data_IF_232099730965
#
_entry.id   IF_232099730965
#
_cell.length_a   1.000
_cell.length_b   1.000
_cell.length_c   1.000
_cell.angle_alpha   90.00
_cell.angle_beta   90.00
_cell.angle_gamma   90.00
#
_symmetry.space_group_name_H-M   'P 1'
#
loop_
_entity.id
_entity.type
_entity.pdbx_description
1 polymer ?
#
# COMPACT_ATOMS: atom_id res chain seq x y z
N UNK A 1 8.58 7.65 6.38
CA UNK A 1 9.83 7.77 5.07
C UNK A 1 10.43 9.19 5.07
N UNK A 2 11.86 8.72 4.73
CA UNK A 2 12.56 10.30 4.98
C UNK A 2 12.65 11.22 3.92
N UNK A 3 12.41 12.48 4.17
CA UNK A 3 12.39 13.26 3.16
C UNK A 3 14.26 13.83 2.69
N UNK A 4 15.37 12.98 3.49
CA UNK A 4 16.37 13.58 2.28
C UNK A 4 16.42 12.97 1.13
N UNK A 5 16.66 13.96 -0.26
CA UNK A 5 17.42 13.52 -1.00
C UNK A 5 18.30 12.72 -0.95
N UNK A 6 18.63 11.29 -1.96
CA UNK A 6 20.01 10.83 -1.97
C UNK A 6 20.49 10.97 -4.22
N UNK A 7 21.33 11.71 -3.65
CA UNK A 7 22.28 12.01 -5.04
C UNK A 7 21.95 10.87 -5.82
N UNK A 8 22.07 11.14 -7.27
CA UNK A 8 22.33 9.97 -7.80
C UNK A 8 21.35 9.00 -8.34
N UNK A 9 21.88 7.93 -9.05
CA UNK A 9 20.84 6.82 -9.30
C UNK A 9 21.04 5.67 -8.34
N UNK A 10 20.19 5.36 -7.63
CA UNK A 10 19.68 4.32 -6.65
C UNK A 10 19.26 3.13 -6.84
N UNK A 11 18.73 1.63 -6.57
CA UNK A 11 18.06 0.73 -6.54
C UNK A 11 17.54 0.30 -4.86
N UNK A 12 16.63 -0.18 -5.32
CA UNK A 12 15.98 -0.58 -3.62
C UNK A 12 16.92 -1.98 -3.30
N UNK A 13 17.29 -2.17 -2.05
CA UNK A 13 18.22 -3.22 -1.27
C UNK A 13 17.22 -4.40 -1.33
N UNK A 14 17.04 -5.03 -2.22
CA UNK A 14 15.96 -5.90 -2.01
C UNK A 14 16.46 -7.21 -2.62
N UNK A 15 16.46 -8.60 -1.63
CA UNK A 15 17.09 -9.63 -1.99
C UNK A 15 15.96 -11.29 -2.13
N UNK A 16 14.85 -11.24 -2.17
CA UNK A 16 13.95 -11.56 -2.27
C UNK A 16 12.49 -11.48 -2.65
N UNK A 17 11.26 -12.45 -1.61
CA UNK A 17 10.38 -11.62 -2.51
C UNK A 17 9.72 -10.80 -2.28
N UNK A 18 8.40 -10.07 -2.85
CA UNK A 18 8.33 -8.73 -2.01
C UNK A 18 6.77 -8.53 -2.47
N UNK A 19 6.03 -8.24 -1.02
CA UNK A 19 4.92 -8.17 -1.08
C UNK A 19 4.04 -6.81 -1.12
N UNK A 20 3.55 -6.49 -2.43
CA UNK A 20 2.79 -5.34 -2.23
C UNK A 20 1.46 -5.27 -1.94
N UNK A 21 0.50 -4.12 -0.88
CA UNK A 21 -0.90 -4.13 -0.62
C UNK A 21 -1.27 -2.86 -1.13
N UNK A 22 -2.43 -3.08 -2.07
CA UNK A 22 -2.91 -1.72 -2.54
C UNK A 22 -3.73 -1.70 -2.45
N UNK A 23 -4.78 -0.80 -1.33
CA UNK A 23 -5.79 -0.53 -1.12
C UNK A 23 -6.67 1.09 -1.17
N UNK A 24 -7.58 1.14 -1.66
CA UNK A 24 -8.17 2.58 -1.78
C UNK A 24 -9.89 2.57 -2.19
N UNK A 25 -10.50 4.02 -2.19
CA UNK A 25 -11.43 4.35 -2.45
C UNK A 25 -11.89 5.45 -3.40
N UNK A 26 -12.93 5.13 -4.10
CA UNK A 26 -13.50 6.53 -4.76
C UNK A 26 -14.90 7.07 -4.67
N UNK A 27 -14.94 8.27 -4.28
CA UNK A 27 -16.35 8.76 -4.13
C UNK A 27 -16.86 9.08 -5.05
N UNK A 28 -17.79 8.21 -5.49
CA UNK A 28 -18.90 8.13 -7.07
C UNK A 28 -19.39 8.97 -6.59
N UNK A 29 -20.53 9.64 -5.38
CA UNK A 29 -21.53 10.42 -5.44
C UNK A 29 -20.61 11.63 -4.04
N UNK A 30 -20.59 13.04 -4.44
CA UNK A 30 -19.92 13.74 -3.52
C UNK A 30 -21.09 14.45 -2.21
N UNK A 31 -22.08 14.40 -2.73
CA UNK A 31 -23.18 14.54 -1.70
C UNK A 31 -23.08 13.90 -0.92
N UNK A 32 -22.74 12.39 -0.93
CA UNK A 32 -22.99 11.07 0.08
C UNK A 32 -22.10 11.17 0.94
N UNK A 33 -21.73 12.34 1.47
CA UNK A 33 -20.95 12.88 2.65
C UNK A 33 -20.73 11.62 3.92
N UNK A 34 -22.41 11.26 4.38
CA UNK A 34 -22.28 10.55 5.35
C UNK A 34 -22.10 8.81 5.23
N UNK A 35 -21.32 8.42 3.72
CA UNK A 35 -21.19 7.49 2.84
C UNK A 35 -19.67 7.58 2.72
N UNK A 36 -19.22 8.46 2.33
CA UNK A 36 -17.54 8.61 1.64
C UNK A 36 -16.88 8.62 3.32
N UNK A 37 -17.17 9.45 3.91
CA UNK A 37 -16.37 10.31 4.96
C UNK A 37 -15.98 9.03 5.77
N UNK A 38 -16.78 8.39 6.55
CA UNK A 38 -16.25 7.55 7.18
C UNK A 38 -15.27 6.50 6.96
N UNK A 39 -15.75 6.01 5.81
CA UNK A 39 -14.61 5.08 5.13
C UNK A 39 -13.16 5.82 4.95
N UNK A 40 -13.02 6.94 4.40
CA UNK A 40 -12.03 7.86 3.95
C UNK A 40 -11.29 7.88 5.52
N UNK A 41 -11.38 8.23 6.78
CA UNK A 41 -11.07 7.91 8.37
C UNK A 41 -10.94 7.24 8.93
N UNK A 42 -10.90 5.16 7.93
CA UNK A 42 -11.05 4.34 8.38
C UNK A 42 -9.49 3.77 8.55
N UNK A 43 -8.98 4.63 7.03
CA UNK A 43 -7.29 4.04 7.01
C UNK A 43 -6.09 4.67 7.96
N UNK A 44 -6.31 6.12 8.39
CA UNK A 44 -5.21 6.00 9.47
C UNK A 44 -4.77 6.03 10.58
N UNK A 45 -6.03 5.26 11.16
CA UNK A 45 -5.81 4.33 12.55
C UNK A 45 -5.24 3.38 12.38
N UNK A 46 -5.64 2.45 11.47
CA UNK A 46 -5.05 1.26 11.06
C UNK A 46 -3.37 1.56 10.94
N UNK A 47 -3.28 2.21 9.83
CA UNK A 47 -1.83 2.37 9.31
C UNK A 47 -0.99 3.37 10.98
N UNK A 48 -1.60 3.78 11.79
CA UNK A 48 -0.90 4.39 12.82
C UNK A 48 -0.86 2.59 14.14
N UNK A 49 -1.78 2.07 14.08
CA UNK A 49 -1.34 0.81 14.87
C UNK A 49 -0.32 0.15 14.04
N UNK A 50 -0.39 -0.67 12.66
CA UNK A 50 0.35 -1.32 12.29
C UNK A 50 1.97 -0.60 12.12
N UNK A 51 2.18 0.86 11.87
CA UNK A 51 3.32 1.71 12.34
C UNK A 51 3.99 1.49 13.90
N UNK A 52 3.27 1.51 14.56
CA UNK A 52 3.43 1.26 16.18
C UNK A 52 4.07 -0.09 16.30
N UNK A 53 3.76 -0.96 15.41
CA UNK A 53 3.93 -2.26 15.63
C UNK A 53 4.84 -3.38 14.61
N UNK A 54 6.13 -3.12 15.58
CA UNK A 54 7.00 -3.58 14.32
C UNK A 54 6.25 -5.15 13.75
N UNK A 55 5.94 -5.89 14.78
CA UNK A 55 5.94 -7.53 14.63
C UNK A 55 5.06 -7.59 13.96
N UNK A 56 4.05 -6.37 13.28
CA UNK A 56 2.58 -6.58 12.38
C UNK A 56 3.43 -7.49 11.11
N UNK A 57 4.60 -6.84 10.83
CA UNK A 57 5.03 -7.26 9.68
C UNK A 57 5.17 -5.78 8.55
N UNK A 58 4.80 -4.57 8.54
CA UNK A 58 4.31 -3.18 7.56
C UNK A 58 5.92 -2.89 8.01
N UNK A 59 6.52 -2.77 6.29
CA UNK A 59 7.72 -2.29 6.37
C UNK A 59 7.75 -0.63 5.84
N UNK A 60 6.23 -0.33 5.14
CA UNK A 60 6.23 1.10 4.94
C UNK A 60 4.75 1.26 4.41
N UNK A 61 4.49 2.68 4.12
CA UNK A 61 2.99 2.76 3.14
C UNK A 61 3.13 3.97 3.00
N UNK A 62 2.64 4.67 1.54
CA UNK A 62 2.46 5.40 0.83
C UNK A 62 0.83 5.89 0.47
N UNK A 63 1.06 7.01 0.91
CA UNK A 63 -0.68 7.98 0.47
C UNK A 63 -0.75 8.00 -1.26
N UNK A 64 -1.87 7.33 -1.65
CA UNK A 64 -1.97 7.92 -3.24
C UNK A 64 -3.08 8.37 -3.12
N UNK A 65 -3.33 9.79 -4.21
CA UNK A 65 -4.25 10.53 -4.39
C UNK A 65 -4.28 10.61 -6.05
N UNK A 66 -5.67 10.76 -6.40
CA UNK A 66 -5.95 10.46 -8.06
C UNK A 66 -7.04 11.79 -8.24
N UNK A 67 -6.69 12.86 -7.54
CA UNK A 67 -7.42 14.41 -7.34
C UNK A 67 -8.43 14.16 -6.55
N UNK A 68 -9.81 14.92 -6.33
CA UNK A 68 -10.82 15.18 -5.40
C UNK A 68 -11.26 14.04 -4.65
N UNK A 69 -11.32 12.78 -5.84
CA UNK A 69 -12.32 11.58 -5.15
C UNK A 69 -11.75 10.33 -5.19
N UNK A 70 -10.30 10.36 -5.51
CA UNK A 70 -9.59 9.04 -5.31
C UNK A 70 -8.76 9.35 -4.26
N UNK A 71 -8.52 8.12 -3.50
CA UNK A 71 -7.60 7.95 -2.36
C UNK A 71 -7.32 6.50 -2.13
N UNK A 72 -5.92 6.40 -1.92
CA UNK A 72 -5.35 5.38 -2.31
C UNK A 72 -4.15 5.30 -1.35
N UNK A 73 -3.93 3.89 -0.66
CA UNK A 73 -2.44 3.95 0.44
C UNK A 73 -2.05 2.67 -0.61
N UNK A 74 -0.61 2.61 -0.96
CA UNK A 74 0.43 1.38 -1.03
C UNK A 74 1.32 0.84 0.02
N UNK A 75 1.28 -0.34 0.50
CA UNK A 75 1.66 -0.75 1.91
C UNK A 75 2.67 -1.61 1.24
N UNK A 76 3.68 -1.83 2.31
CA UNK A 76 4.68 -2.83 1.66
C UNK A 76 5.17 -3.38 2.89
N UNK A 77 4.85 -5.08 2.56
CA UNK A 77 5.05 -6.42 3.40
C UNK A 77 6.01 -7.00 3.87
N UNK A 78 6.54 -7.52 4.85
CA UNK A 78 7.46 -8.01 5.10
C UNK A 78 6.79 -10.16 4.24
N UNK A 79 5.82 -10.23 4.47
CA UNK A 79 5.11 -11.96 3.57
C UNK A 79 3.95 -11.44 3.52
N UNK A 80 3.21 -11.71 2.63
CA UNK A 80 1.50 -12.12 2.66
C UNK A 80 0.60 -13.11 3.86
N UNK A 81 1.64 -13.40 4.72
CA UNK A 81 1.02 -14.51 5.58
C UNK A 81 0.49 -13.40 6.86
N UNK A 82 1.59 -12.43 6.97
CA UNK A 82 1.32 -11.57 8.04
C UNK A 82 0.32 -10.42 7.66
N UNK A 83 0.43 -10.28 6.35
CA UNK A 83 -0.67 -9.25 5.53
C UNK A 83 -2.29 -9.96 6.13
N UNK A 84 -1.62 -11.07 5.71
CA UNK A 84 -3.56 -11.62 5.88
C UNK A 84 -3.93 -11.90 7.40
N UNK A 85 -2.55 -12.24 8.14
CA UNK A 85 -2.59 -12.23 10.14
C UNK A 85 -3.25 -11.19 10.21
N UNK A 86 -2.78 -9.81 9.76
CA UNK A 86 -3.45 -8.75 10.39
C UNK A 86 -4.94 -8.61 10.15
N UNK A 87 -5.11 -8.72 8.35
CA UNK A 87 -6.97 -8.45 7.85
C UNK A 87 -7.27 -9.62 8.67
N UNK A 88 -6.88 -10.26 9.32
CA UNK A 88 -8.23 -11.28 9.42
C UNK A 88 -8.15 -11.70 11.15
N UNK A 89 -7.42 -10.36 12.20
CA UNK A 89 -6.79 -10.28 13.93
C UNK A 89 -8.58 -10.02 13.69
N UNK A 90 -9.10 -10.80 15.32
CA UNK A 90 -10.29 -10.10 15.59
C UNK A 90 -9.88 -9.27 16.27
N UNK A 91 -8.82 -9.05 16.99
CA UNK A 91 -8.54 -7.66 18.12
C UNK A 91 -7.81 -6.27 17.11
N UNK A 92 -7.63 -6.26 16.26
CA UNK A 92 -6.83 -6.08 14.96
C UNK A 92 -7.94 -4.72 14.65
N UNK A 93 -8.01 -3.26 14.34
CA UNK A 93 -8.76 -2.61 13.61
C UNK A 93 -9.00 -2.35 12.52
N UNK A 94 -8.47 -3.46 11.48
CA UNK A 94 -9.03 -3.92 10.34
C UNK A 94 -10.86 -4.59 10.37
N UNK A 95 -11.08 -5.54 11.17
CA UNK A 95 -11.97 -6.13 11.08
C UNK A 95 -13.11 -4.98 11.42
N UNK A 96 -12.86 -4.81 12.80
CA UNK A 96 -14.49 -3.77 13.28
C UNK A 96 -14.51 -2.12 12.22
N UNK A 97 -13.80 -1.77 11.41
CA UNK A 97 -13.62 -0.92 10.10
C UNK A 97 -14.00 -1.77 9.05
N UNK A 98 -13.92 -2.73 8.91
CA UNK A 98 -14.51 -3.87 7.67
C UNK A 98 -15.79 -3.79 7.56
N UNK A 99 -16.31 -4.11 9.14
CA UNK A 99 -17.53 -4.39 9.49
C UNK A 99 -18.27 -3.31 9.50
N UNK A 100 -17.63 -1.75 9.84
CA UNK A 100 -18.33 -0.46 10.00
C UNK A 100 -18.50 0.14 8.81
N UNK A 101 -17.73 -0.46 7.86
CA UNK A 101 -18.06 0.32 6.10
C UNK A 101 -18.67 -0.52 5.63
N UNK A 102 -18.96 -1.97 5.90
CA UNK A 102 -19.65 -2.84 5.23
C UNK A 102 -21.41 -2.69 5.09
N UNK A 103 -21.61 -2.68 6.40
CA UNK A 103 -22.68 -1.77 6.86
C UNK A 103 -23.30 -0.26 6.21
N UNK A 104 -22.22 0.71 6.21
CA UNK A 104 -22.46 1.95 5.30
C UNK A 104 -22.76 1.77 4.10
N UNK A 105 -22.02 0.83 3.46
CA UNK A 105 -22.12 0.54 1.77
C UNK A 105 -23.12 0.20 1.95
N UNK A 106 -24.15 -0.61 2.20
CA UNK A 106 -24.97 -1.38 1.91
C UNK A 106 -26.24 -0.33 2.05
N UNK A 107 -26.18 0.56 3.01
CA UNK A 107 -27.30 1.74 3.17
C UNK A 107 -26.95 2.96 2.08
N UNK A 108 -25.43 2.79 1.60
CA UNK A 108 -25.05 3.96 0.85
C UNK A 108 -25.58 4.20 -0.50
N UNK A 109 -26.05 3.00 -0.98
CA UNK A 109 -26.58 3.00 -2.25
C UNK A 109 -25.12 3.20 -3.41
N UNK A 110 -23.85 2.56 -2.70
CA UNK A 110 -22.93 2.66 -3.92
C UNK A 110 -21.81 4.62 -3.96
N UNK A 111 -22.41 4.84 -3.23
CA UNK A 111 -22.35 7.03 -3.13
C UNK A 111 -20.67 6.83 -3.06
N UNK A 112 -19.98 5.37 -2.22
CA UNK A 112 -18.42 5.27 -2.49
C UNK A 112 -18.17 4.22 -2.74
N UNK A 113 -17.18 3.77 -3.45
CA UNK A 113 -16.41 2.34 -4.05
C UNK A 113 -14.94 2.39 -3.22
N UNK A 114 -14.59 1.04 -3.11
CA UNK A 114 -13.61 0.77 -2.45
C UNK A 114 -13.34 -0.63 -3.17
N UNK A 115 -11.48 -1.16 -3.21
CA UNK A 115 -10.83 -1.71 -3.91
C UNK A 115 -9.58 -1.90 -3.58
N UNK A 116 -9.07 -3.07 -3.63
CA UNK A 116 -7.63 -3.72 -3.18
C UNK A 116 -7.05 -4.34 -3.98
N UNK A 117 -6.09 -4.73 -4.11
CA UNK A 117 -4.86 -5.36 -4.42
C UNK A 117 -3.70 -6.01 -3.68
N UNK A 118 -3.36 -7.33 -4.07
CA UNK A 118 -2.34 -7.95 -3.33
C UNK A 118 -1.16 -8.33 -4.79
N UNK A 119 0.11 -8.17 -4.55
CA UNK A 119 0.70 -8.65 -5.54
C UNK A 119 2.02 -8.87 -4.40
N UNK A 120 2.24 -10.55 -4.66
CA UNK A 120 3.38 -11.33 -4.16
C UNK A 120 4.57 -11.68 -5.50
N UNK A 121 5.47 -10.68 -5.47
CA UNK A 121 6.37 -10.77 -6.77
C UNK A 121 7.65 -11.53 -6.20
N UNK A 122 7.80 -12.52 -6.97
CA UNK A 122 8.86 -13.47 -6.53
C UNK A 122 10.28 -12.70 -6.67
N UNK A 123 11.18 -13.09 -6.21
CA UNK A 123 12.87 -12.67 -6.10
C UNK A 123 12.95 -12.33 -7.88
N UNK A 124 13.52 -11.23 -8.19
CA UNK A 124 14.12 -11.12 -9.97
C UNK A 124 12.81 -10.71 -10.84
N UNK A 125 11.72 -10.64 -10.07
CA UNK A 125 10.31 -10.38 -11.24
C UNK A 125 10.10 -9.25 -11.02
N UNK A 126 11.44 -8.03 -10.31
CA UNK A 126 10.47 -6.84 -9.72
C UNK A 126 12.10 -5.99 -10.48
N UNK A 127 11.96 -4.84 -10.76
CA UNK A 127 12.68 -4.01 -11.22
C UNK A 127 12.43 -2.61 -10.37
N UNK A 128 14.03 -1.80 -10.25
CA UNK A 128 13.40 -0.83 -9.03
C UNK A 128 14.54 -0.01 -9.67
N UNK A 129 14.73 1.34 -10.05
CA UNK A 129 15.49 2.75 -10.70
C UNK A 129 14.90 3.92 -9.51
N UNK A 130 15.71 4.91 -8.68
CA UNK A 130 15.42 6.01 -8.28
C UNK A 130 17.01 6.85 -8.79
N UNK A 131 16.39 8.01 -9.14
CA UNK A 131 17.35 9.28 -9.57
C UNK A 131 17.35 10.08 -8.53
N UNK A 132 18.43 11.39 -7.99
CA UNK A 132 17.99 11.67 -6.83
C UNK A 132 16.59 11.74 -6.02
N UNK A 133 16.23 10.99 -5.65
CA UNK A 133 14.90 11.18 -5.27
C UNK A 133 15.15 10.47 -3.78
N UNK A 134 14.54 11.45 -2.51
CA UNK A 134 14.60 10.34 -1.31
C UNK A 134 13.54 9.09 -1.25
N UNK A 135 14.18 8.31 -0.40
CA UNK A 135 13.70 6.56 -0.29
C UNK A 135 12.39 6.54 -0.43
N UNK A 136 12.04 5.98 -1.59
CA UNK A 136 10.35 5.57 -1.64
C UNK A 136 10.16 4.28 -1.65
N UNK A 137 8.77 4.24 -1.84
CA UNK A 137 8.19 2.57 -2.39
C UNK A 137 9.24 1.58 -1.46
N UNK A 138 9.45 0.66 -2.43
CA UNK A 138 10.47 -0.45 -2.18
C UNK A 138 12.04 -0.03 -1.49
N UNK A 139 12.02 0.83 -2.06
CA UNK A 139 13.61 1.57 -1.58
C UNK A 139 13.74 2.38 -0.21
N UNK A 140 12.47 2.88 0.11
CA UNK A 140 12.19 2.78 1.64
C UNK A 140 11.78 1.54 2.91
N UNK A 141 11.09 0.81 1.93
CA UNK A 141 10.73 -0.21 2.97
C UNK A 141 12.23 -1.14 3.25
N UNK A 142 13.59 -1.01 2.12
CA UNK A 142 14.47 -2.46 2.10
C UNK A 142 15.69 -1.27 2.58
N UNK A 143 15.32 -0.32 1.78
CA UNK A 143 16.74 0.64 2.01
C UNK A 143 16.93 0.67 0.54
N UNK A 144 18.26 1.88 -0.27
CA UNK A 144 18.76 1.95 -0.92
C UNK A 144 20.10 1.34 -1.15
N UNK A 145 20.42 1.14 -2.10
CA UNK A 145 21.74 0.92 -2.66
C UNK A 145 22.02 1.17 -3.97
N UNK A 146 23.78 2.16 -4.03
CA UNK A 146 24.18 2.59 -5.17
C UNK A 146 24.36 2.14 -6.05
N UNK A 147 24.13 1.90 -7.96
CA UNK A 147 24.12 1.14 -9.18
C UNK A 147 23.35 0.45 -9.87
N UNK A 148 22.96 -0.32 -10.73
CA UNK A 148 21.98 -0.84 -11.77
C UNK A 148 22.18 -2.33 -10.96
N UNK A 149 21.16 -2.90 -10.36
CA UNK A 149 20.96 -4.44 -10.62
C UNK A 149 20.32 -4.51 -11.61
N UNK A 150 20.51 -5.28 -12.27
CA UNK A 150 20.30 -5.27 -13.48
C UNK A 150 18.51 -5.54 -13.63
N UNK A 151 17.66 -5.29 -14.61
CA UNK A 151 16.74 -5.20 -14.73
C UNK A 151 16.97 -6.46 -15.94
N UNK A 152 17.01 -7.86 -15.19
CA UNK A 152 16.41 -9.24 -16.37
C UNK A 152 15.06 -8.92 -16.40
N UNK A 153 14.22 -7.58 -17.58
CA UNK A 153 13.28 -8.05 -18.12
C UNK A 153 12.91 -9.08 -18.71
N UNK A 154 12.01 -9.62 -17.86
CA UNK A 154 10.99 -10.50 -18.61
C UNK A 154 10.50 -9.99 -19.76
N UNK A 155 10.60 -10.54 -21.29
CA UNK A 155 10.20 -10.16 -22.19
C UNK A 155 8.52 -10.91 -22.29
N UNK A 156 7.79 -9.79 -21.92
CA UNK A 156 6.65 -10.11 -22.47
C UNK A 156 6.12 -10.17 -23.50
N UNK A 157 6.08 -11.55 -24.06
CA UNK A 157 5.97 -11.36 -24.98
C UNK A 157 3.96 -11.51 -25.34
N UNK A 158 3.58 -10.21 -25.56
CA UNK A 158 1.70 -10.21 -26.51
C UNK A 158 2.00 -11.01 -27.40
N UNK A 159 0.56 -12.27 -26.88
CA UNK A 159 0.25 -12.85 -27.83
C UNK A 159 -1.07 -12.30 -28.70
#
# INVERSE_FOLDING_TARGET
>A
MGDKVVPGSAVADVDGEVVVFMIGMRINRLWAVRSWLPALLAMPPMLKELAGDRSSGLLGYRALGGGPRLFGVVQYWESREKLYAYASDPDRRHRPAWAAFNRRARRGGGGVGIWHETYVVPAGAYSTFYSSMPPTGLGAAYGVTSGRRGAHGAAVSVA
#
